data_IF_640052057082
#
_entry.id   IF_640052057082
#
_cell.length_a   1.000
_cell.length_b   1.000
_cell.length_c   1.000
_cell.angle_alpha   90.00
_cell.angle_beta   90.00
_cell.angle_gamma   90.00
#
_symmetry.space_group_name_H-M   'P 1'
#
loop_
_entity.id
_entity.type
_entity.pdbx_description
1 polymer ?
#
# COMPACT_ATOMS: atom_id res chain seq x y z
N UNK A 1 -17.78 15.98 -2.52
CA UNK A 1 -16.13 16.23 -2.61
C UNK A 1 -15.50 14.67 -2.80
N UNK A 2 -14.81 14.61 -3.70
CA UNK A 2 -13.69 12.71 -3.83
C UNK A 2 -13.46 12.80 -2.06
N UNK A 3 -13.43 11.89 -1.94
CA UNK A 3 -12.36 11.55 -0.63
C UNK A 3 -11.53 10.72 -0.92
N UNK A 4 -10.22 11.05 -1.11
CA UNK A 4 -8.61 11.07 -1.24
C UNK A 4 -8.43 9.88 -0.31
N UNK A 5 -8.06 8.46 -0.65
CA UNK A 5 -7.54 7.71 0.25
C UNK A 5 -5.92 7.89 -0.06
N UNK A 6 -5.71 7.66 1.26
CA UNK A 6 -3.96 7.54 1.07
C UNK A 6 -3.32 6.15 1.45
N UNK A 7 -2.49 5.04 0.53
CA UNK A 7 -2.54 3.65 1.31
C UNK A 7 -1.43 3.63 1.16
N UNK A 8 -0.51 3.13 2.20
CA UNK A 8 0.50 1.99 1.72
C UNK A 8 0.66 0.73 1.28
N UNK A 9 1.11 0.58 0.10
CA UNK A 9 0.98 -1.09 -0.41
C UNK A 9 2.15 -1.82 0.22
N UNK A 10 2.38 -2.16 0.94
CA UNK A 10 3.17 -3.23 0.93
C UNK A 10 2.95 -4.61 1.00
N UNK A 11 3.19 -5.23 -0.31
CA UNK A 11 2.94 -6.62 -0.68
C UNK A 11 3.71 -7.47 0.50
N UNK A 12 2.57 -7.58 1.24
CA UNK A 12 2.78 -8.91 1.91
C UNK A 12 2.59 -9.91 2.24
N UNK A 13 2.06 -10.61 0.45
CA UNK A 13 1.22 -11.46 0.13
C UNK A 13 2.19 -12.73 0.03
N UNK A 14 2.48 -13.37 0.66
CA UNK A 14 3.90 -14.14 1.51
C UNK A 14 3.96 -15.57 0.25
N UNK A 15 3.00 -16.53 0.09
CA UNK A 15 2.92 -16.98 -1.11
C UNK A 15 2.84 -16.39 -2.57
N UNK A 16 2.15 -15.81 -2.88
CA UNK A 16 2.17 -15.40 -4.38
C UNK A 16 2.91 -14.23 -4.93
N UNK A 17 3.79 -13.46 -4.04
CA UNK A 17 5.11 -12.47 -4.06
C UNK A 17 6.32 -13.26 -3.95
N UNK A 18 6.06 -14.49 -3.37
CA UNK A 18 7.15 -15.64 -3.58
C UNK A 18 7.58 -16.48 -4.41
N UNK A 19 5.99 -16.53 -4.89
CA UNK A 19 5.57 -17.62 -6.58
C UNK A 19 5.84 -16.77 -6.91
N UNK A 20 5.76 -15.50 -7.52
CA UNK A 20 6.63 -14.70 -8.83
C UNK A 20 8.05 -14.45 -8.48
N UNK A 21 9.06 -14.43 -7.26
CA UNK A 21 10.18 -14.40 -7.60
C UNK A 21 10.44 -15.60 -7.93
N UNK A 22 9.75 -17.16 -7.93
CA UNK A 22 10.35 -17.98 -8.58
C UNK A 22 10.55 -18.12 -9.59
N UNK A 23 9.35 -17.65 -10.31
CA UNK A 23 9.28 -17.41 -11.98
C UNK A 23 10.29 -16.51 -12.53
N UNK A 24 10.92 -15.97 -11.66
CA UNK A 24 12.31 -14.92 -12.21
C UNK A 24 13.38 -15.40 -12.14
N UNK A 25 13.71 -16.00 -11.14
CA UNK A 25 15.15 -16.50 -10.43
C UNK A 25 15.03 -18.13 -11.25
N UNK A 26 16.42 -18.29 -11.08
CA UNK A 26 17.23 -19.33 -11.62
C UNK A 26 17.23 -20.55 -11.09
N UNK A 27 17.00 -19.99 -9.86
CA UNK A 27 17.63 -20.71 -8.71
C UNK A 27 16.54 -20.62 -7.09
N UNK A 28 16.29 -21.60 -6.85
CA UNK A 28 15.71 -21.18 -5.35
C UNK A 28 16.09 -20.03 -4.37
N UNK A 29 17.86 -20.10 -4.30
CA UNK A 29 18.45 -19.48 -3.37
C UNK A 29 18.57 -18.07 -3.96
N UNK A 30 18.25 -17.91 -5.07
CA UNK A 30 18.05 -16.43 -6.14
C UNK A 30 16.72 -15.88 -5.53
N UNK A 31 15.78 -16.67 -5.72
CA UNK A 31 14.26 -16.10 -5.45
C UNK A 31 14.43 -15.65 -3.78
N UNK A 32 15.04 -16.43 -3.15
CA UNK A 32 14.86 -16.17 -1.26
C UNK A 32 15.85 -14.99 -1.12
N UNK A 33 16.78 -14.91 -1.86
CA UNK A 33 17.61 -13.12 -1.54
C UNK A 33 17.15 -12.18 -2.53
N UNK A 34 16.09 -12.27 -3.63
CA UNK A 34 15.07 -11.60 -4.03
C UNK A 34 14.35 -10.49 -3.37
N UNK A 35 13.39 -12.04 -2.60
CA UNK A 35 12.24 -11.87 -2.17
C UNK A 35 13.07 -10.92 -0.39
N UNK A 36 13.74 -11.06 0.43
CA UNK A 36 14.66 -10.88 1.31
C UNK A 36 14.93 -9.70 1.08
N UNK A 37 15.36 -9.18 -0.09
CA UNK A 37 15.90 -7.74 -0.29
C UNK A 37 14.27 -6.79 -0.75
N UNK A 38 13.34 -7.28 -1.07
CA UNK A 38 12.01 -6.88 -1.06
C UNK A 38 11.23 -6.45 0.55
N UNK A 39 11.43 -7.14 1.73
CA UNK A 39 10.77 -7.43 3.00
C UNK A 39 12.06 -5.49 3.34
N UNK A 40 13.19 -5.84 2.60
CA UNK A 40 13.83 -4.62 3.42
C UNK A 40 13.46 -3.47 2.75
N UNK A 41 13.31 -3.33 1.75
CA UNK A 41 12.72 -2.07 0.97
C UNK A 41 11.69 -1.76 1.63
N UNK A 42 10.84 -2.98 1.93
CA UNK A 42 9.30 -2.25 2.66
C UNK A 42 9.89 -1.92 4.27
N UNK A 43 11.29 -2.29 4.58
CA UNK A 43 11.10 -2.26 6.12
C UNK A 43 11.71 -0.49 5.76
N UNK A 44 12.36 -0.21 4.95
CA UNK A 44 13.18 1.63 4.74
C UNK A 44 11.70 2.39 5.04
N UNK A 45 10.96 1.64 3.67
CA UNK A 45 9.86 2.68 3.31
C UNK A 45 8.95 3.02 4.26
N UNK A 46 9.06 2.00 5.72
CA UNK A 46 8.08 2.15 6.37
C UNK A 46 8.60 2.97 7.75
N UNK A 47 10.50 2.75 7.84
CA UNK A 47 11.11 4.30 8.97
C UNK A 47 10.58 5.26 7.80
N UNK A 48 10.68 5.60 6.85
CA UNK A 48 10.73 7.07 5.92
C UNK A 48 9.53 7.43 6.22
N UNK A 49 8.03 6.62 6.56
CA UNK A 49 6.91 7.01 6.69
C UNK A 49 6.64 7.47 8.10
N UNK A 50 7.34 6.94 9.08
CA UNK A 50 7.47 6.89 10.40
C UNK A 50 8.20 8.51 10.92
N UNK A 51 9.38 8.42 10.05
CA UNK A 51 9.87 10.00 10.19
C UNK A 51 8.98 11.33 9.69
N UNK A 52 8.69 11.01 8.68
CA UNK A 52 7.55 11.90 7.94
C UNK A 52 5.75 11.88 8.75
N UNK A 53 5.31 11.09 9.98
CA UNK A 53 4.66 10.72 10.50
C UNK A 53 5.29 11.38 12.33
N UNK A 54 6.14 11.66 12.53
CA UNK A 54 6.65 11.92 14.16
C UNK A 54 6.09 13.09 14.37
N UNK A 55 5.35 13.29 15.39
CA UNK A 55 4.60 14.28 16.30
C UNK A 55 3.18 14.83 15.40
N UNK A 56 3.22 14.10 14.11
CA UNK A 56 1.58 14.36 13.18
C UNK A 56 0.19 13.55 13.59
N UNK A 57 -0.68 14.56 13.49
CA UNK A 57 -1.84 13.80 13.69
C UNK A 57 -2.28 12.52 12.83
N UNK A 58 -1.86 11.49 12.56
CA UNK A 58 -2.00 10.05 11.75
C UNK A 58 -2.97 9.50 12.42
N UNK A 59 -3.90 8.93 11.62
CA UNK A 59 -4.25 7.55 12.31
C UNK A 59 -4.34 6.20 10.58
N UNK A 60 -4.20 5.23 11.45
CA UNK A 60 -4.40 3.73 10.45
C UNK A 60 -5.18 2.94 10.42
N UNK A 61 -5.62 2.61 9.20
CA UNK A 61 -6.27 0.90 9.53
C UNK A 61 -5.60 0.29 8.24
N UNK A 62 -5.59 -1.35 8.95
CA UNK A 62 -5.18 -1.97 7.91
C UNK A 62 -5.96 -3.57 7.49
N UNK A 63 -5.19 -3.40 6.53
CA UNK A 63 -6.32 -5.09 5.85
C UNK A 63 -5.04 -5.67 5.50
N UNK A 64 -5.63 -6.98 5.28
CA UNK A 64 -4.37 -8.29 4.73
C UNK A 64 -3.70 -7.35 3.51
N UNK A 65 -4.17 -6.54 2.65
CA UNK A 65 -3.53 -6.20 1.63
C UNK A 65 -3.27 -4.73 1.87
N UNK A 66 -3.25 -3.64 2.47
CA UNK A 66 -3.24 -3.10 2.48
C UNK A 66 -2.87 -1.93 4.08
N UNK A 67 -2.24 -0.46 3.96
CA UNK A 67 -2.49 0.37 5.37
C UNK A 67 -2.99 1.05 4.68
N UNK A 68 -4.33 2.04 5.31
CA UNK A 68 -4.69 3.05 4.45
C UNK A 68 -4.41 4.20 6.29
N UNK A 69 -4.08 5.26 5.74
CA UNK A 69 -3.58 6.57 6.49
C UNK A 69 -4.77 8.03 6.43
N UNK A 70 -5.13 8.07 7.26
CA UNK A 70 -5.98 9.63 7.82
C UNK A 70 -5.56 10.56 8.41
N UNK A 71 -6.02 11.72 8.60
CA UNK A 71 -5.67 12.73 9.46
C UNK A 71 -5.38 13.86 8.80
N UNK A 72 -4.10 14.22 8.82
CA UNK A 72 -3.62 15.81 8.40
C UNK A 72 -3.72 15.52 6.87
N UNK A 73 -4.12 16.14 6.09
CA UNK A 73 -4.12 16.29 4.60
C UNK A 73 -2.69 16.46 3.59
N UNK A 74 -1.83 17.54 4.56
CA UNK A 74 -0.74 18.30 4.30
C UNK A 74 0.40 17.29 4.45
N UNK A 75 0.36 16.45 5.53
CA UNK A 75 1.00 15.43 5.88
C UNK A 75 1.33 14.78 4.66
N UNK A 76 0.05 13.94 4.74
CA UNK A 76 -0.32 12.87 3.94
C UNK A 76 0.16 12.97 2.53
N UNK A 77 -0.46 13.93 1.68
CA UNK A 77 0.08 14.82 0.66
C UNK A 77 1.38 14.67 0.57
N UNK A 78 2.25 15.20 1.22
CA UNK A 78 3.83 15.26 1.28
C UNK A 78 4.49 13.84 1.16
N UNK A 79 3.63 12.85 1.91
CA UNK A 79 4.07 11.79 2.00
C UNK A 79 4.03 11.21 0.20
N UNK A 80 3.03 11.36 -0.10
CA UNK A 80 2.49 11.12 -0.78
C UNK A 80 3.36 11.07 -2.45
N UNK A 81 3.76 12.73 -2.52
CA UNK A 81 4.70 12.92 -3.25
C UNK A 81 6.25 12.76 -3.44
N UNK A 82 6.25 12.11 -2.11
CA UNK A 82 7.61 11.19 -1.71
C UNK A 82 7.75 9.83 -2.67
N UNK A 83 6.64 9.65 -2.68
CA UNK A 83 6.30 7.62 -3.38
C UNK A 83 6.00 7.16 -2.15
N UNK A 84 5.92 7.84 -0.67
CA UNK A 84 5.66 6.68 0.23
C UNK A 84 4.00 6.23 0.33
N UNK A 85 3.08 6.98 -0.20
CA UNK A 85 1.60 6.73 -0.19
C UNK A 85 1.53 6.21 -1.99
N UNK A 86 0.75 5.82 -2.08
CA UNK A 86 -0.44 5.62 -3.01
C UNK A 86 -1.73 6.81 -2.96
N UNK A 87 -2.22 6.93 -3.66
CA UNK A 87 -3.57 8.21 -3.94
C UNK A 87 -4.23 7.75 -4.44
N UNK A 88 -5.45 7.23 -3.90
CA UNK A 88 -6.72 6.74 -4.83
C UNK A 88 -7.97 8.00 -4.78
N UNK A 89 -8.49 8.18 -5.63
CA UNK A 89 -9.74 9.25 -5.73
C UNK A 89 -10.68 8.42 -5.94
N UNK A 90 -11.57 8.16 -4.97
CA UNK A 90 -12.83 7.26 -5.10
C UNK A 90 -13.92 7.99 -5.65
N UNK A 91 -14.39 8.31 -6.98
CA UNK A 91 -15.30 8.33 -7.64
C UNK A 91 -16.55 7.60 -6.96
N UNK A 92 -17.52 8.63 -6.84
CA UNK A 92 -18.66 8.44 -5.98
C UNK A 92 -19.10 6.92 -6.93
N UNK A 93 -19.72 5.55 -6.23
CA UNK A 93 -20.17 4.85 -6.73
C UNK A 93 -21.75 5.24 -7.15
N UNK A 94 -22.01 5.53 -8.66
CA UNK A 94 -23.33 5.39 -9.49
C UNK A 94 -23.89 4.18 -8.72
N UNK A 95 -24.80 3.92 -8.30
CA UNK A 95 -25.73 2.69 -7.70
C UNK A 95 -26.20 2.20 -9.04
N UNK A 96 -25.56 0.81 -9.51
CA UNK A 96 -26.16 -0.05 -10.29
C UNK A 96 -27.18 -0.90 -9.80
N UNK A 97 -28.17 -0.24 -9.48
CA UNK A 97 -29.60 -0.63 -8.91
C UNK A 97 -29.99 -1.33 -9.90
N UNK A 98 -29.41 -2.73 -10.93
CA UNK A 98 -30.18 -3.59 -11.80
C UNK A 98 -30.94 -4.33 -10.84
N UNK A 99 -32.09 -3.20 -10.85
CA UNK A 99 -33.52 -4.28 -10.50
C UNK A 99 -33.59 -5.65 -11.44
N UNK A 100 -33.95 -7.03 -11.12
CA UNK A 100 -33.99 -7.68 -11.94
C UNK A 100 -35.36 -7.75 -11.83
N UNK A 101 -36.38 -7.48 -13.19
CA UNK A 101 -37.61 -7.86 -13.30
C UNK A 101 -37.47 -9.72 -13.85
N UNK A 102 -38.59 -9.90 -13.00
CA UNK A 102 -38.79 -11.04 -13.07
C UNK A 102 -40.50 -11.34 -14.14
#
# INVERSE_FOLDING_TARGET
MKEKEYTLRLHWKQGSDFADELKKADTVPEALRSWAERFERNAEHCRELADEFDGEDVEADATVHHIGFYGDEEVLEKAAEKGLLEVTESAESESHGKARKG
#
